data_IF_826606338094
#
_entry.id   IF_826606338094
#
_cell.length_a   1.000
_cell.length_b   1.000
_cell.length_c   1.000
_cell.angle_alpha   90.00
_cell.angle_beta   90.00
_cell.angle_gamma   90.00
#
_symmetry.space_group_name_H-M   'P 1'
#
loop_
_entity.id
_entity.type
_entity.pdbx_description
1 polymer ?
#
# COMPACT_ATOMS: atom_id res chain seq x y z
N UNK A 1 -7.37 -11.00 7.01
CA UNK A 1 -6.07 -10.75 6.14
C UNK A 1 -5.55 -12.29 5.70
N UNK A 2 -4.53 -12.06 4.86
CA UNK A 2 -4.15 -12.47 4.82
C UNK A 2 -2.17 -12.14 4.74
N UNK A 3 -1.57 -13.20 4.56
CA UNK A 3 0.33 -13.00 4.54
C UNK A 3 0.62 -12.14 3.49
N UNK A 4 1.39 -10.72 3.83
CA UNK A 4 1.67 -9.75 2.51
C UNK A 4 2.59 -9.71 1.76
N UNK A 5 2.29 -9.69 0.53
CA UNK A 5 2.93 -9.89 -0.59
C UNK A 5 4.47 -8.99 -1.19
N UNK A 6 4.81 -9.02 -1.91
CA UNK A 6 6.03 -8.28 -2.49
C UNK A 6 5.66 -8.33 -3.78
N UNK A 7 6.10 -7.04 -4.68
CA UNK A 7 5.87 -6.85 -6.58
C UNK A 7 7.74 -7.78 -6.27
N UNK A 8 7.61 -9.07 -7.67
CA UNK A 8 8.92 -8.72 -8.17
C UNK A 8 9.54 -7.99 -9.06
N UNK A 9 10.29 -7.46 -8.87
CA UNK A 9 10.87 -6.36 -9.90
C UNK A 9 11.43 -7.03 -11.31
N UNK A 10 11.66 -8.39 -11.23
CA UNK A 10 12.02 -8.89 -12.90
C UNK A 10 10.50 -8.78 -13.55
N UNK A 11 9.17 -9.61 -13.05
CA UNK A 11 8.62 -10.00 -13.50
C UNK A 11 6.93 -9.17 -13.30
N UNK A 12 7.01 -8.28 -12.26
CA UNK A 12 5.88 -7.51 -11.30
C UNK A 12 4.70 -8.22 -10.99
N UNK A 13 5.12 -9.49 -10.34
CA UNK A 13 4.34 -10.27 -10.16
C UNK A 13 4.56 -10.61 -8.30
N UNK A 14 2.88 -10.64 -7.95
CA UNK A 14 3.19 -10.89 -6.35
C UNK A 14 4.19 -12.33 -6.18
N UNK A 15 5.02 -11.87 -4.84
CA UNK A 15 5.92 -13.33 -4.71
C UNK A 15 5.51 -13.15 -2.74
N UNK A 16 5.75 -14.30 -2.46
CA UNK A 16 5.82 -14.83 -0.75
C UNK A 16 7.38 -14.01 -0.30
N UNK A 17 7.32 -13.07 0.40
CA UNK A 17 7.91 -12.57 1.20
C UNK A 17 8.81 -12.95 2.51
N UNK A 18 10.11 -13.06 2.19
CA UNK A 18 10.83 -13.12 3.78
C UNK A 18 10.81 -11.71 4.22
N UNK A 19 10.88 -10.91 3.29
CA UNK A 19 11.01 -9.62 3.80
C UNK A 19 10.62 -7.85 4.19
N UNK A 20 8.94 -9.07 3.70
CA UNK A 20 7.80 -8.66 4.89
C UNK A 20 7.23 -9.65 5.01
N UNK A 21 7.06 -9.47 6.56
CA UNK A 21 6.97 -10.62 6.66
C UNK A 21 5.27 -10.45 7.74
N UNK A 22 4.37 -9.40 7.31
CA UNK A 22 3.40 -8.50 7.67
C UNK A 22 2.21 -9.83 7.28
N UNK A 23 1.12 -9.20 7.91
CA UNK A 23 -0.34 -9.86 7.39
C UNK A 23 -0.87 -8.73 7.00
N UNK A 24 -1.97 -8.51 6.07
CA UNK A 24 -2.41 -7.71 5.45
C UNK A 24 -3.72 -7.77 4.39
N UNK A 25 -4.44 -6.61 3.77
CA UNK A 25 -5.79 -6.50 3.24
C UNK A 25 -4.87 -5.52 2.14
N UNK A 26 -6.49 -5.17 1.44
CA UNK A 26 -6.89 -3.84 0.64
C UNK A 26 -8.19 -3.95 0.78
N UNK A 27 -8.33 -2.20 1.46
CA UNK A 27 -9.61 -2.04 1.44
C UNK A 27 -9.80 -1.33 -0.17
N UNK A 28 -11.36 -1.84 -0.94
CA UNK A 28 -11.65 -1.18 -2.22
C UNK A 28 -11.72 0.29 -2.04
N UNK A 29 -11.37 1.20 -3.28
CA UNK A 29 -11.35 2.48 -3.20
C UNK A 29 -12.72 3.05 -3.11
N UNK A 30 -13.24 3.92 -2.31
CA UNK A 30 -14.22 4.02 -2.20
C UNK A 30 -15.57 3.11 -1.54
N UNK A 31 -15.17 2.08 -0.86
CA UNK A 31 -15.88 0.73 0.11
C UNK A 31 -16.95 1.38 0.49
N UNK A 32 -16.80 2.46 1.49
CA UNK A 32 -18.09 2.92 2.43
C UNK A 32 -17.80 4.42 2.59
N UNK A 33 -18.85 4.99 3.57
CA UNK A 33 -18.53 6.60 3.66
C UNK A 33 -17.26 6.95 4.63
N UNK A 34 -16.72 5.98 5.23
CA UNK A 34 -15.73 6.02 6.39
C UNK A 34 -14.48 6.22 5.30
N UNK A 35 -14.25 4.93 4.25
CA UNK A 35 -13.18 5.25 3.52
C UNK A 35 -13.18 6.38 2.51
N UNK A 36 -13.95 6.31 2.07
CA UNK A 36 -14.50 7.63 1.25
C UNK A 36 -13.95 9.22 2.15
N UNK A 37 -14.18 9.42 3.31
CA UNK A 37 -13.89 10.51 3.90
C UNK A 37 -12.70 10.64 3.92
N UNK A 38 -12.02 9.46 4.53
CA UNK A 38 -10.62 9.34 4.20
C UNK A 38 -9.79 9.41 3.16
N UNK A 39 -10.22 8.88 2.28
CA UNK A 39 -9.33 9.27 1.00
C UNK A 39 -10.01 10.61 0.12
N UNK A 40 -10.82 11.06 0.49
CA UNK A 40 -11.01 12.78 0.05
C UNK A 40 -10.15 13.36 1.72
N UNK A 41 -10.05 12.65 2.33
CA UNK A 41 -8.86 13.98 3.50
C UNK A 41 -7.77 13.91 3.11
N UNK A 42 -7.36 12.49 2.16
CA UNK A 42 -5.77 12.52 1.75
C UNK A 42 -5.60 13.67 0.48
N UNK A 43 -6.48 13.17 -0.13
CA UNK A 43 -6.61 14.01 -1.65
C UNK A 43 -6.72 15.59 -0.86
N UNK A 44 -7.18 15.79 -0.49
CA UNK A 44 -7.23 17.33 -0.07
C UNK A 44 -6.18 17.89 0.80
N UNK A 45 -5.04 16.49 1.47
CA UNK A 45 -4.05 17.00 2.21
C UNK A 45 -3.04 17.60 0.75
N UNK A 46 -3.14 16.11 0.14
CA UNK A 46 -1.72 16.07 -0.99
C UNK A 46 -1.98 16.76 -2.30
N UNK A 47 -3.23 17.37 -2.12
CA UNK A 47 -3.75 18.15 -4.03
C UNK A 47 -3.34 17.03 -4.94
N UNK A 48 -3.46 15.71 -4.28
CA UNK A 48 -3.57 14.77 -5.96
C UNK A 48 -4.81 14.03 -5.14
N UNK A 49 -5.68 14.08 -6.90
CA UNK A 49 -7.25 13.70 -7.21
C UNK A 49 -6.97 12.25 -6.20
N UNK A 50 -8.27 11.80 -6.08
CA UNK A 50 -8.61 10.65 -5.67
C UNK A 50 -8.70 9.62 -6.65
N UNK A 51 -8.35 9.47 -7.51
CA UNK A 51 -8.93 8.71 -8.76
C UNK A 51 -7.30 8.35 -9.06
N UNK A 52 -6.14 9.11 -8.30
CA UNK A 52 -4.70 8.49 -8.25
C UNK A 52 -4.22 7.65 -7.50
N UNK A 53 -5.39 7.75 -6.78
CA UNK A 53 -5.16 6.91 -5.17
C UNK A 53 -5.52 5.22 -5.85
N UNK A 54 -4.30 4.13 -4.86
CA UNK A 54 -4.73 2.95 -4.56
C UNK A 54 -5.89 2.86 -3.92
N UNK A 55 -6.59 1.85 -3.29
CA UNK A 55 -7.05 1.27 -2.51
C UNK A 55 -6.24 1.39 -1.15
N UNK A 56 -6.80 1.53 0.02
CA UNK A 56 -6.16 1.41 1.29
C UNK A 56 -5.51 -0.09 1.47
N UNK A 57 -4.25 0.13 1.81
CA UNK A 57 -3.77 -1.32 2.35
C UNK A 57 -3.84 -0.91 3.53
N UNK A 58 -4.33 -1.88 4.49
CA UNK A 58 -3.67 -2.62 5.92
C UNK A 58 -2.96 -3.37 6.01
N UNK A 59 -2.13 -2.78 6.94
CA UNK A 59 -1.14 -4.05 7.74
C UNK A 59 -1.14 -3.97 9.13
N UNK A 60 -0.88 -5.15 9.09
CA UNK A 60 -0.36 -5.82 10.69
C UNK A 60 0.76 -6.58 10.89
N UNK A 61 1.45 -5.48 12.08
CA UNK A 61 2.67 -6.62 12.35
C UNK A 61 2.37 -6.97 13.72
N UNK A 62 2.98 -8.45 14.15
CA UNK A 62 3.58 -8.50 15.30
C UNK A 62 4.75 -8.74 15.74
N UNK A 63 4.46 -9.06 16.79
CA UNK A 63 5.76 -8.88 17.61
C UNK A 63 6.78 -9.85 16.89
N UNK A 64 7.74 -9.03 16.39
CA UNK A 64 9.23 -9.42 15.82
C UNK A 64 8.62 -9.66 14.15
N UNK A 65 7.72 -9.44 13.61
CA UNK A 65 7.57 -8.98 12.14
C UNK A 65 7.91 -7.45 11.95
N UNK A 66 8.53 -7.82 10.15
CA UNK A 66 9.26 -6.61 9.84
C UNK A 66 8.67 -6.44 8.64
N UNK A 67 9.14 -4.99 7.66
CA UNK A 67 9.15 -4.80 6.32
C UNK A 67 11.41 -4.06 6.30
N UNK A 68 11.90 -4.94 5.60
CA UNK A 68 12.82 -4.34 4.88
C UNK A 68 13.28 -3.33 4.38
N UNK A 69 14.25 -2.28 4.24
CA UNK A 69 14.28 -1.27 3.64
C UNK A 69 14.03 -0.90 1.86
N UNK A 70 12.91 -0.97 1.33
CA UNK A 70 12.40 -1.07 0.15
C UNK A 70 11.76 0.80 -0.63
N UNK A 71 11.74 0.83 -1.56
CA UNK A 71 10.92 1.56 -2.55
C UNK A 71 9.55 1.45 -3.18
N UNK A 72 8.81 2.24 -2.72
CA UNK A 72 7.46 2.08 -3.09
C UNK A 72 7.06 2.67 -4.44
N UNK A 73 7.43 2.82 -5.36
CA UNK A 73 8.29 2.69 -7.25
C UNK A 73 8.15 1.71 -7.65
N UNK A 74 7.84 1.46 -8.81
CA UNK A 74 8.22 0.32 -9.84
C UNK A 74 9.20 1.16 -9.97
N UNK A 75 10.00 -0.36 -10.67
CA UNK A 75 11.17 -0.17 -11.11
C UNK A 75 10.97 -1.41 -12.34
N UNK A 76 9.97 -1.95 -12.30
CA UNK A 76 9.17 -2.68 -13.57
C UNK A 76 8.03 -2.25 -14.48
N UNK A 77 8.53 -2.27 -16.11
CA UNK A 77 7.33 -1.76 -17.02
C UNK A 77 6.03 -2.40 -16.61
N UNK A 78 5.84 -3.33 -15.93
CA UNK A 78 4.39 -3.79 -15.79
C UNK A 78 3.73 -3.29 -15.16
N UNK A 79 3.91 -2.77 -14.02
CA UNK A 79 2.95 -2.25 -13.23
C UNK A 79 2.90 -0.72 -13.47
N UNK A 80 4.32 -0.21 -13.72
CA UNK A 80 4.42 1.31 -14.37
C UNK A 80 3.10 1.74 -15.55
N UNK A 81 2.72 0.48 -16.48
CA UNK A 81 1.70 0.49 -17.14
C UNK A 81 0.66 0.02 -16.98
N UNK A 82 0.39 -0.86 -16.32
CA UNK A 82 -1.19 -0.90 -15.49
C UNK A 82 -1.62 -0.54 -14.27
N UNK A 83 -1.17 0.34 -13.31
CA UNK A 83 -1.13 1.09 -12.84
C UNK A 83 -1.01 2.47 -12.52
N UNK A 84 0.22 3.06 -13.40
CA UNK A 84 1.19 4.45 -13.43
C UNK A 84 1.87 4.12 -12.45
N UNK A 85 3.11 5.33 -12.22
CA UNK A 85 4.08 5.21 -11.45
C UNK A 85 3.58 5.81 -9.91
N UNK A 86 4.03 5.51 -8.53
CA UNK A 86 3.64 5.96 -7.71
C UNK A 86 4.76 7.26 -7.64
N UNK A 87 4.07 8.25 -7.27
CA UNK A 87 5.09 9.08 -7.20
C UNK A 87 5.26 9.94 -5.21
N UNK A 88 4.27 9.17 -4.44
CA UNK A 88 4.02 9.70 -3.04
C UNK A 88 3.52 8.69 -2.46
N UNK A 89 3.37 8.48 -1.29
CA UNK A 89 3.21 7.30 -0.37
C UNK A 89 2.66 8.47 1.46
N UNK A 90 1.26 8.21 1.89
CA UNK A 90 0.71 8.55 2.84
C UNK A 90 0.56 7.40 3.54
N UNK A 91 1.44 6.82 4.93
CA UNK A 91 1.90 6.18 5.73
C UNK A 91 0.85 6.68 7.24
N UNK A 92 0.22 5.78 7.57
CA UNK A 92 -0.79 6.14 8.40
C UNK A 92 -1.13 5.35 9.74
N UNK A 93 -0.28 5.83 10.65
CA UNK A 93 -0.01 4.65 12.27
C UNK A 93 -1.50 4.50 12.43
N UNK A 94 -2.63 3.06 12.89
CA UNK A 94 -3.24 2.98 13.42
C UNK A 94 -3.74 2.56 14.57
N UNK A 95 -2.41 2.18 15.32
CA UNK A 95 -2.33 2.18 16.80
C UNK A 95 -0.76 2.66 17.38
N UNK A 96 -0.56 3.13 18.23
CA UNK A 96 0.39 3.28 19.18
C UNK A 96 1.41 1.98 19.62
N UNK A 97 2.71 1.78 18.86
CA UNK A 97 3.56 0.64 19.85
C UNK A 97 4.12 1.09 20.59
N UNK A 98 4.24 0.27 21.90
CA UNK A 98 5.12 0.15 22.92
C UNK A 98 6.33 -1.01 22.60
#
# INVERSE_FOLDING_TARGET
MAKSTVVDSKTGKSKDSRVRTSSGMFLKRGRDQVVNSIEKRIADYTFIPVENGEGLQVLHYEVGQKYEPHFDYFLDDFNTKNGGQRIATLLMYLTEIY
#
